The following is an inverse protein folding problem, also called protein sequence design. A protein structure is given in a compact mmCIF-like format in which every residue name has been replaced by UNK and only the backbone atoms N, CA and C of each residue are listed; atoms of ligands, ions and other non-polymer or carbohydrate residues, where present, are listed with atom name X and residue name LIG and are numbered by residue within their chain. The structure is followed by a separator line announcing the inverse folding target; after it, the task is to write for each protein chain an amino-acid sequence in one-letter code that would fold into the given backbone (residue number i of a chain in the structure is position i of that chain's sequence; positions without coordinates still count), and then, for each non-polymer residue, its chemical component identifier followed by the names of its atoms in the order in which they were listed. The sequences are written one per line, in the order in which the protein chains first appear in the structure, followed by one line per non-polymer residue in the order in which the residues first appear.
data_IF_665682555524
#
_entry.id   IF_665682555524
#
_cell.length_a   1.000
_cell.length_b   1.000
_cell.length_c   1.000
_cell.angle_alpha   90.00
_cell.angle_beta   90.00
_cell.angle_gamma   90.00
#
_symmetry.space_group_name_H-M   'P 1'
#
loop_
_entity.id
_entity.type
_entity.pdbx_description
1 polymer ?
#
# COMPACT_ATOMS: atom_id res chain seq x y z
N UNK A 1 48.86 41.43 23.71
CA UNK A 1 49.49 41.52 23.24
C UNK A 1 49.90 39.58 22.57
N UNK A 2 49.88 39.36 21.68
CA UNK A 2 50.48 38.07 21.10
C UNK A 2 49.95 36.67 21.63
N UNK A 3 48.91 36.53 20.89
CA UNK A 3 48.53 34.89 20.62
C UNK A 3 48.85 34.18 19.18
N UNK A 4 50.10 33.29 19.33
CA UNK A 4 50.53 32.74 18.14
C UNK A 4 49.58 31.68 16.95
N UNK A 5 49.93 32.05 15.95
CA UNK A 5 49.55 31.23 14.71
C UNK A 5 49.30 29.73 14.87
N UNK A 6 48.96 28.53 14.88
CA UNK A 6 49.09 27.37 14.53
C UNK A 6 48.20 27.17 13.03
N UNK A 7 49.12 27.05 12.19
CA UNK A 7 48.63 26.23 10.66
C UNK A 7 48.64 25.00 10.84
N UNK A 8 47.73 24.06 10.21
CA UNK A 8 48.25 22.98 9.49
C UNK A 8 49.06 22.96 8.89
N UNK A 9 49.37 21.53 8.31
CA UNK A 9 50.46 21.60 7.28
C UNK A 9 49.94 21.14 5.78
N UNK A 10 50.31 21.36 5.01
CA UNK A 10 49.82 20.98 3.47
C UNK A 10 50.67 19.49 3.23
N UNK A 11 49.88 18.36 3.39
CA UNK A 11 50.45 17.39 2.28
C UNK A 11 49.31 17.02 1.23
N UNK A 12 50.17 17.31 0.34
CA UNK A 12 49.46 16.76 -1.31
C UNK A 12 49.32 15.19 -1.80
N UNK A 13 48.35 14.50 -1.89
CA UNK A 13 48.46 13.67 -2.47
C UNK A 13 48.73 13.61 -3.90
N UNK A 14 49.68 13.79 -4.17
CA UNK A 14 49.73 13.36 -5.93
C UNK A 14 51.30 12.58 -5.62
N UNK A 15 50.69 11.36 -6.48
CA UNK A 15 52.42 10.32 -7.32
C UNK A 15 51.52 9.12 -7.83
N UNK A 16 50.04 8.83 -7.34
CA UNK A 16 49.40 7.18 -8.08
C UNK A 16 48.74 7.47 -9.33
N UNK A 17 48.56 8.58 -9.73
CA UNK A 17 47.29 9.13 -10.92
C UNK A 17 48.47 8.85 -12.34
N UNK A 18 49.34 9.35 -11.91
CA UNK A 18 50.19 9.76 -13.04
C UNK A 18 50.43 8.52 -14.25
N UNK A 19 50.85 7.52 -13.26
CA UNK A 19 51.70 6.03 -13.99
C UNK A 19 50.62 5.22 -14.70
N UNK A 20 49.04 5.13 -13.97
CA UNK A 20 48.20 4.66 -14.56
C UNK A 20 47.53 5.12 -15.65
N UNK A 21 47.52 6.69 -15.98
CA UNK A 21 47.10 7.62 -17.04
C UNK A 21 47.88 7.06 -18.01
N UNK A 22 48.90 6.89 -18.27
CA UNK A 22 50.39 6.63 -18.83
C UNK A 22 50.05 5.34 -19.81
N UNK A 23 49.81 4.25 -18.99
CA UNK A 23 49.81 2.70 -19.43
C UNK A 23 48.14 2.54 -19.97
N UNK A 24 46.95 3.34 -19.37
CA UNK A 24 45.80 3.54 -20.42
C UNK A 24 45.55 3.50 -21.77
N UNK A 25 46.62 4.99 -21.45
CA UNK A 25 46.64 5.57 -23.00
C UNK A 25 47.73 4.64 -24.02
N UNK A 26 48.52 4.43 -23.23
CA UNK A 26 49.39 3.62 -24.58
C UNK A 26 49.27 2.39 -24.93
N UNK A 27 48.30 2.30 -23.93
CA UNK A 27 47.24 0.75 -24.34
C UNK A 27 46.09 0.72 -25.23
N UNK A 28 45.49 1.53 -24.76
CA UNK A 28 44.39 2.47 -26.08
C UNK A 28 45.18 2.66 -27.29
N UNK A 29 46.01 3.40 -27.46
CA UNK A 29 46.73 3.75 -28.79
C UNK A 29 46.96 2.38 -29.38
N UNK A 30 47.80 1.47 -28.92
CA UNK A 30 47.83 0.46 -29.21
C UNK A 30 47.21 -0.69 -30.09
N UNK A 31 45.52 -0.38 -29.64
CA UNK A 31 44.17 -0.80 -29.77
C UNK A 31 43.81 -0.10 -31.06
N UNK A 32 44.31 1.13 -31.32
CA UNK A 32 43.52 1.72 -32.10
C UNK A 32 44.61 2.04 -33.94
N UNK A 33 45.80 0.87 -33.77
CA UNK A 33 46.73 1.00 -34.99
C UNK A 33 45.93 -0.17 -36.09
N UNK A 34 45.69 0.07 -37.01
CA UNK A 34 45.02 -0.45 -38.51
C UNK A 34 45.98 -1.59 -38.75
N UNK A 35 47.36 -1.71 -38.38
CA UNK A 35 47.92 -3.13 -38.81
C UNK A 35 48.59 -4.30 -37.37
N UNK A 36 47.31 -3.44 -36.17
CA UNK A 36 47.47 -4.41 -35.60
C UNK A 36 46.73 -5.79 -35.34
N UNK A 37 47.57 -7.06 -35.05
CA UNK A 37 47.30 -8.42 -35.27
C UNK A 37 47.38 -8.88 -33.82
N UNK A 38 46.07 -8.92 -33.23
CA UNK A 38 45.96 -9.43 -31.80
C UNK A 38 46.57 -10.81 -31.81
N UNK A 39 47.24 -10.74 -30.52
CA UNK A 39 47.52 -12.44 -30.06
C UNK A 39 46.50 -12.73 -29.18
N UNK A 40 45.93 -13.90 -29.03
CA UNK A 40 44.83 -14.60 -27.73
C UNK A 40 45.20 -14.05 -26.39
N UNK A 41 46.68 -14.28 -26.51
CA UNK A 41 47.39 -14.16 -24.71
C UNK A 41 47.24 -12.22 -24.56
N UNK A 42 47.20 -11.76 -25.24
CA UNK A 42 47.09 -9.87 -25.07
C UNK A 42 45.65 -9.78 -25.06
N UNK A 43 44.56 -10.49 -25.93
CA UNK A 43 43.28 -10.20 -25.75
C UNK A 43 42.98 -10.47 -24.03
N UNK A 44 43.88 -11.55 -23.61
CA UNK A 44 42.76 -11.81 -21.98
C UNK A 44 43.94 -11.28 -21.19
N UNK A 45 45.35 -10.18 -21.44
CA UNK A 45 45.85 -9.64 -20.50
C UNK A 45 44.39 -8.56 -20.50
N UNK A 46 44.09 -8.07 -21.92
CA UNK A 46 43.49 -6.43 -21.82
C UNK A 46 42.23 -6.73 -20.81
N UNK A 47 41.73 -7.90 -21.12
CA UNK A 47 40.51 -8.23 -20.32
C UNK A 47 40.37 -8.39 -18.96
N UNK A 48 41.23 -9.07 -18.22
CA UNK A 48 41.81 -9.02 -16.85
C UNK A 48 41.79 -7.72 -16.47
N UNK A 49 42.79 -6.65 -17.29
CA UNK A 49 43.36 -5.30 -16.83
C UNK A 49 41.58 -4.56 -16.48
N UNK A 50 40.75 -4.78 -17.59
CA UNK A 50 39.27 -4.13 -17.62
C UNK A 50 38.82 -4.79 -16.42
N UNK A 51 38.79 -5.77 -16.06
CA UNK A 51 38.21 -6.44 -15.06
C UNK A 51 38.77 -6.21 -13.79
N UNK A 52 40.01 -6.03 -13.07
CA UNK A 52 40.44 -5.90 -12.16
C UNK A 52 40.40 -3.87 -11.98
N UNK A 53 40.30 -2.93 -13.21
CA UNK A 53 39.87 -1.51 -12.94
C UNK A 53 38.63 -1.34 -12.72
N UNK A 54 37.53 -2.30 -13.82
CA UNK A 54 36.49 -2.26 -12.84
C UNK A 54 35.73 -2.33 -11.83
N UNK A 55 36.61 -3.04 -10.90
CA UNK A 55 36.40 -3.43 -9.56
C UNK A 55 37.19 -2.27 -8.64
N UNK A 56 38.17 -2.16 -8.80
CA UNK A 56 38.86 -0.54 -8.47
C UNK A 56 38.00 0.79 -8.51
N UNK A 57 37.24 1.12 -9.97
CA UNK A 57 36.22 1.96 -9.85
C UNK A 57 35.26 2.11 -9.23
N UNK A 58 34.60 0.78 -8.48
CA UNK A 58 33.79 0.51 -7.54
C UNK A 58 34.18 1.78 -6.40
N UNK A 59 35.61 1.68 -6.20
CA UNK A 59 35.65 2.20 -4.45
C UNK A 59 36.01 3.21 -4.84
N UNK A 60 36.31 3.93 -6.13
CA UNK A 60 36.46 5.46 -6.06
C UNK A 60 35.41 6.74 -6.82
N UNK A 61 34.00 6.00 -7.51
CA UNK A 61 32.87 6.99 -7.06
C UNK A 61 31.87 6.24 -6.60
N UNK A 62 32.03 6.83 -5.31
CA UNK A 62 30.83 6.80 -4.62
C UNK A 62 29.72 7.55 -5.24
N UNK A 63 28.39 6.20 -5.44
CA UNK A 63 27.02 7.30 -6.72
C UNK A 63 27.31 6.92 -8.03
N UNK A 64 28.56 5.87 -8.65
CA UNK A 64 28.20 5.56 -10.28
C UNK A 64 27.75 4.28 -10.32
N UNK A 65 27.14 3.91 -9.22
CA UNK A 65 26.09 2.67 -9.40
C UNK A 65 24.86 3.10 -8.65
N UNK A 66 23.77 3.70 -9.33
CA UNK A 66 22.35 3.91 -8.82
C UNK A 66 22.32 2.34 -8.49
N UNK A 67 22.27 2.03 -7.03
CA UNK A 67 21.53 0.84 -6.93
C UNK A 67 19.80 0.61 -7.56
N UNK A 68 19.81 -0.44 -8.62
CA UNK A 68 18.67 -0.53 -8.89
C UNK A 68 17.65 -0.76 -8.17
N UNK A 69 17.04 0.69 -8.43
CA UNK A 69 16.25 1.48 -7.55
C UNK A 69 15.30 0.39 -6.59
N UNK A 70 15.71 -0.03 -5.69
CA UNK A 70 15.00 -0.88 -4.58
C UNK A 70 13.62 -0.68 -5.18
N UNK A 71 12.83 -1.86 -5.36
CA UNK A 71 11.60 -2.18 -5.76
C UNK A 71 11.36 -3.41 -4.58
N UNK A 72 9.83 -2.97 -4.32
CA UNK A 72 9.35 -3.37 -3.44
C UNK A 72 8.29 -4.72 -3.60
N UNK A 73 8.47 -6.22 -3.45
CA UNK A 73 7.75 -7.18 -3.39
C UNK A 73 6.33 -7.29 -2.93
N UNK A 74 5.78 -7.78 -3.73
CA UNK A 74 4.10 -7.99 -2.95
C UNK A 74 4.54 -8.24 -1.35
N UNK A 75 3.60 -7.88 -0.80
CA UNK A 75 2.99 -8.37 0.67
C UNK A 75 2.86 -9.29 1.26
N UNK A 76 3.50 -9.98 2.52
CA UNK A 76 3.02 -11.33 2.74
C UNK A 76 2.40 -11.20 4.23
N UNK A 77 1.19 -11.34 3.24
CA UNK A 77 -0.10 -12.29 4.34
C UNK A 77 0.21 -13.04 5.43
N UNK A 78 0.18 -12.65 6.24
CA UNK A 78 -0.14 -13.71 7.73
C UNK A 78 -1.24 -14.14 7.42
N UNK A 79 -1.25 -15.65 7.13
CA UNK A 79 -2.11 -17.29 7.34
C UNK A 79 -3.16 -16.33 8.79
N UNK A 80 -4.07 -16.20 8.70
CA UNK A 80 -5.34 -16.17 10.18
C UNK A 80 -6.21 -16.89 9.99
N UNK A 81 -6.15 -17.61 10.93
CA UNK A 81 -7.36 -19.29 10.84
C UNK A 81 -9.13 -18.28 11.19
N UNK A 82 -9.54 -17.72 10.97
CA UNK A 82 -11.23 -17.33 11.15
C UNK A 82 -12.01 -18.08 11.48
N UNK A 83 -13.00 -18.04 12.44
CA UNK A 83 -14.07 -18.96 13.07
C UNK A 83 -14.78 -19.37 11.70
N UNK A 84 -15.07 -17.82 11.19
CA UNK A 84 -15.99 -17.95 9.52
C UNK A 84 -15.72 -16.90 8.52
N UNK A 85 -15.46 -17.29 7.34
CA UNK A 85 -15.19 -16.48 6.03
C UNK A 85 -16.00 -15.06 6.07
N UNK A 86 -16.99 -14.86 6.61
CA UNK A 86 -17.12 -13.63 6.54
C UNK A 86 -17.80 -13.36 8.00
N UNK A 87 -18.05 -12.35 8.49
CA UNK A 87 -19.10 -11.86 9.51
C UNK A 87 -19.65 -10.38 8.97
N UNK A 88 -21.16 -10.29 9.19
CA UNK A 88 -22.14 -9.58 9.19
C UNK A 88 -22.68 -9.10 10.14
N UNK A 89 -22.95 -7.72 10.89
CA UNK A 89 -23.41 -7.64 12.09
C UNK A 89 -23.80 -6.07 11.89
N UNK A 90 -25.01 -6.19 12.46
CA UNK A 90 -26.33 -5.14 12.20
C UNK A 90 -26.40 -4.95 13.76
N UNK A 91 -26.63 -3.07 13.94
CA UNK A 91 -26.75 -2.71 15.24
C UNK A 91 -26.72 -1.26 15.13
N UNK A 92 -27.05 -0.51 16.24
CA UNK A 92 -27.17 0.88 16.16
C UNK A 92 -25.58 1.66 16.78
N UNK A 93 -24.88 1.24 17.17
CA UNK A 93 -23.57 1.66 17.25
C UNK A 93 -22.67 1.14 16.00
N UNK A 94 -22.08 1.84 15.60
CA UNK A 94 -21.01 1.60 14.89
C UNK A 94 -19.27 1.11 15.57
N UNK A 95 -19.36 1.43 16.54
CA UNK A 95 -18.43 1.33 17.46
C UNK A 95 -18.52 -0.71 18.06
N UNK A 96 -19.22 -0.22 18.24
CA UNK A 96 -19.74 -2.00 18.81
C UNK A 96 -20.19 -3.02 17.87
N UNK A 97 -20.97 -3.22 16.46
CA UNK A 97 -21.09 -4.40 15.59
C UNK A 97 -19.69 -3.81 15.05
N UNK A 98 -18.73 -3.32 14.88
CA UNK A 98 -17.13 -3.72 14.43
C UNK A 98 -16.49 -4.60 15.62
N UNK A 99 -16.73 -3.99 17.24
CA UNK A 99 -16.07 -4.99 17.77
C UNK A 99 -16.41 -6.61 17.82
N UNK A 100 -17.83 -6.46 18.06
CA UNK A 100 -19.13 -8.18 17.90
C UNK A 100 -18.40 -8.42 16.37
N UNK A 101 -18.15 -7.61 15.03
CA UNK A 101 -17.80 -8.51 14.30
C UNK A 101 -16.07 -9.16 13.98
N UNK A 102 -15.63 -8.31 14.50
CA UNK A 102 -14.05 -8.98 15.00
C UNK A 102 -14.38 -9.85 16.28
N UNK A 103 -15.17 -9.92 17.30
CA UNK A 103 -14.82 -10.72 18.02
C UNK A 103 -15.51 -12.11 17.60
N UNK A 104 -16.61 -12.31 16.84
CA UNK A 104 -17.17 -13.46 16.14
C UNK A 104 -16.08 -14.43 14.64
N UNK A 105 -15.31 -12.94 13.89
CA UNK A 105 -13.79 -13.87 13.41
C UNK A 105 -13.21 -14.57 14.28
N UNK A 106 -12.89 -14.47 15.59
CA UNK A 106 -12.08 -14.85 16.47
C UNK A 106 -11.25 -14.07 17.44
N UNK A 107 -11.53 -12.78 17.37
CA UNK A 107 -11.25 -11.96 17.98
C UNK A 107 -10.07 -10.96 17.28
N UNK A 108 -9.21 -9.69 17.80
CA UNK A 108 -8.23 -8.99 17.14
C UNK A 108 -6.88 -9.80 17.18
N UNK A 109 -6.76 -10.82 18.04
CA UNK A 109 -5.39 -11.54 18.13
C UNK A 109 -5.24 -12.97 17.49
N UNK A 110 -6.04 -12.98 16.00
CA UNK A 110 -6.06 -13.81 15.39
C UNK A 110 -4.92 -13.11 13.89
N UNK A 111 -5.11 -11.38 13.89
CA UNK A 111 -4.50 -10.86 13.18
C UNK A 111 -3.21 -9.88 13.51
N UNK A 112 -3.34 -10.00 14.77
CA UNK A 112 -2.18 -8.61 15.79
C UNK A 112 -1.28 -9.39 16.80
N UNK A 113 -0.39 -9.47 16.98
CA UNK A 113 0.29 -9.68 17.74
C UNK A 113 1.03 -8.74 18.37
N UNK A 114 1.68 -8.90 19.71
CA UNK A 114 2.05 -8.24 20.36
C UNK A 114 3.50 -7.85 20.01
N UNK A 115 3.84 -6.53 20.10
CA UNK A 115 4.84 -5.92 19.15
C UNK A 115 4.55 -5.78 17.81
N UNK A 116 3.64 -6.03 17.54
CA UNK A 116 3.50 -5.69 15.33
C UNK A 116 3.13 -3.71 15.76
N UNK A 117 3.57 -3.86 14.40
CA UNK A 117 3.33 -2.34 13.55
C UNK A 117 1.86 -2.55 12.70
N UNK A 118 1.36 -2.15 13.20
CA UNK A 118 -0.44 -2.43 12.63
C UNK A 118 -0.56 -1.03 11.50
N UNK A 119 -0.79 -1.24 10.31
CA UNK A 119 -1.69 -0.06 9.59
C UNK A 119 -3.32 -0.14 9.39
N UNK A 120 -3.56 0.67 9.64
CA UNK A 120 -5.38 0.84 9.11
C UNK A 120 -5.36 1.60 8.22
N UNK A 121 -5.89 1.28 7.06
CA UNK A 121 -6.31 2.20 5.93
C UNK A 121 -8.15 2.47 5.79
N UNK A 122 -8.37 3.18 6.26
CA UNK A 122 -9.58 3.61 5.84
C UNK A 122 -10.08 4.49 4.29
N UNK A 123 -11.08 4.64 4.46
CA UNK A 123 -11.34 5.95 3.30
C UNK A 123 -11.60 7.04 3.39
N UNK A 124 -10.52 8.15 3.40
CA UNK A 124 -10.49 9.41 3.94
C UNK A 124 -10.14 10.52 2.68
N UNK A 125 -11.05 9.52 1.10
CA UNK A 125 -10.57 10.39 0.01
C UNK A 125 -10.77 12.13 -0.12
N UNK A 126 -12.12 12.28 0.41
CA UNK A 126 -12.94 13.51 0.56
C UNK A 126 -13.14 14.59 1.45
N UNK A 127 -13.15 15.58 1.63
CA UNK A 127 -13.17 17.02 2.61
C UNK A 127 -15.05 17.05 2.77
N UNK A 128 -15.56 15.92 3.68
CA UNK A 128 -16.75 15.54 3.80
C UNK A 128 -17.14 14.75 5.25
N UNK A 129 -18.45 15.91 6.31
CA UNK A 129 -18.28 14.99 7.02
C UNK A 129 -19.15 13.54 7.05
N UNK A 130 -18.97 13.09 8.14
CA UNK A 130 -19.36 11.45 8.63
C UNK A 130 -21.02 11.50 7.84
N UNK A 131 -21.74 12.04 7.81
CA UNK A 131 -23.08 12.07 7.51
C UNK A 131 -23.48 11.53 6.03
N UNK A 132 -22.45 12.05 5.07
CA UNK A 132 -22.33 12.00 3.77
C UNK A 132 -21.49 10.30 2.85
N UNK A 133 -21.35 9.50 3.89
CA UNK A 133 -20.70 8.37 3.79
C UNK A 133 -19.80 8.11 2.52
N UNK A 134 -19.24 9.37 2.31
CA UNK A 134 -18.05 9.49 1.40
C UNK A 134 -16.57 9.30 2.28
N UNK A 135 -16.55 8.91 3.44
CA UNK A 135 -15.60 8.39 4.30
C UNK A 135 -15.83 7.00 5.18
N UNK A 136 -15.18 6.37 5.71
CA UNK A 136 -15.29 5.62 6.12
C UNK A 136 -15.59 6.19 7.26
N UNK A 137 -16.66 5.68 8.50
CA UNK A 137 -17.16 6.65 10.02
C UNK A 137 -16.11 6.43 10.85
N UNK A 138 -15.85 7.70 11.73
CA UNK A 138 -14.35 7.73 12.32
C UNK A 138 -15.39 6.74 13.47
N UNK A 139 -15.90 6.04 14.61
CA UNK A 139 -16.26 5.21 15.01
C UNK A 139 -15.83 3.90 15.00
N UNK A 140 -15.84 3.23 13.85
CA UNK A 140 -15.37 2.23 13.12
C UNK A 140 -13.89 2.48 13.33
N UNK A 141 -13.22 3.11 12.65
CA UNK A 141 -11.90 3.11 12.70
C UNK A 141 -11.03 3.14 13.94
N UNK A 142 -11.70 3.92 15.10
CA UNK A 142 -11.36 4.06 16.41
C UNK A 142 -11.75 3.08 17.37
N UNK A 143 -12.69 1.69 17.01
CA UNK A 143 -12.63 0.74 17.59
C UNK A 143 -11.86 -0.15 17.14
N UNK A 144 -11.63 -0.10 15.92
CA UNK A 144 -10.23 -1.41 15.37
C UNK A 144 -8.87 -0.42 16.31
N UNK A 145 -8.76 0.66 16.33
CA UNK A 145 -7.57 1.17 16.77
C UNK A 145 -7.55 0.52 18.39
N UNK A 146 -8.42 0.65 19.40
CA UNK A 146 -9.04 -0.09 20.51
C UNK A 146 -8.44 -1.42 20.42
N UNK A 147 -8.82 -2.27 19.63
CA UNK A 147 -8.94 -3.60 18.61
C UNK A 147 -7.65 -3.90 19.24
N UNK A 148 -7.01 -3.59 18.28
CA UNK A 148 -5.05 -3.61 18.06
C UNK A 148 -5.08 -3.62 19.36
N UNK A 149 -4.67 -2.38 19.85
CA UNK A 149 -3.22 -1.75 20.95
C UNK A 149 -4.17 -3.17 22.51
N UNK A 150 -5.71 -3.20 22.57
CA UNK A 150 -5.85 -4.19 23.41
C UNK A 150 -5.15 -6.07 23.05
N UNK A 151 -5.20 -6.03 21.59
CA UNK A 151 -3.94 -7.63 21.11
C UNK A 151 -2.62 -7.35 21.30
N UNK A 152 -2.29 -5.94 22.04
CA UNK A 152 -0.79 -5.78 22.01
C UNK A 152 0.18 -4.69 20.91
N UNK A 153 -1.01 -4.53 19.67
CA UNK A 153 0.20 -3.81 19.20
C UNK A 153 1.00 -2.50 19.31
N UNK A 154 2.40 -2.58 18.96
CA UNK A 154 3.32 -1.60 19.73
C UNK A 154 2.71 0.07 19.04
N UNK A 155 2.38 -0.22 17.62
CA UNK A 155 1.91 1.20 17.53
C UNK A 155 0.57 0.90 16.15
N UNK A 156 -0.08 1.39 16.27
CA UNK A 156 -1.16 1.67 15.10
C UNK A 156 -1.09 2.74 14.58
N UNK A 157 -1.13 3.01 13.13
CA UNK A 157 -0.83 3.67 12.03
C UNK A 157 -2.40 3.69 11.24
N UNK A 158 -2.62 4.57 11.31
CA UNK A 158 -4.15 5.40 10.36
C UNK A 158 -3.16 6.19 9.11
N UNK A 159 -3.29 5.60 7.93
CA UNK A 159 -3.74 6.37 6.17
C UNK A 159 -4.06 6.21 5.83
N UNK A 160 -4.64 7.22 4.53
CA UNK A 160 -5.05 7.42 3.11
C UNK A 160 -4.10 8.20 2.70
N UNK A 161 -4.51 8.20 1.07
CA UNK A 161 -3.69 9.06 0.14
C UNK A 161 -5.16 9.89 -0.27
N UNK A 162 -5.13 10.80 0.58
CA UNK A 162 -6.51 11.40 -0.06
C UNK A 162 -6.51 12.10 -1.61
N UNK A 163 -7.53 12.69 -1.79
CA UNK A 163 -8.18 13.21 -3.27
C UNK A 163 -8.10 14.89 -3.20
N UNK A 164 -8.98 15.16 -1.76
CA UNK A 164 -8.65 16.30 -1.30
C UNK A 164 -7.74 16.56 -0.75
N UNK A 165 -7.55 17.81 -0.26
CA UNK A 165 -6.21 18.50 1.41
C UNK A 165 -6.33 17.31 2.19
N UNK A 166 -4.91 16.89 2.57
CA UNK A 166 -5.28 15.64 4.02
C UNK A 166 -5.79 16.64 5.26
N UNK A 167 -4.92 17.49 5.29
CA UNK A 167 -5.38 18.05 6.60
C UNK A 167 -7.27 18.22 6.50
N UNK A 168 -7.63 18.19 5.67
CA UNK A 168 -9.45 19.08 5.73
C UNK A 168 -9.65 16.96 6.03
N UNK A 169 -9.50 16.64 4.66
CA UNK A 169 -10.03 15.17 4.76
C UNK A 169 -9.89 14.47 5.72
N UNK A 170 -8.78 15.00 6.97
CA UNK A 170 -8.92 13.75 8.10
C UNK A 170 -9.69 14.95 9.33
N UNK A 171 -9.60 16.13 8.91
CA UNK A 171 -10.20 16.72 10.47
C UNK A 171 -11.84 17.05 10.00
N UNK A 172 -12.28 17.13 8.84
CA UNK A 172 -13.85 16.74 8.41
C UNK A 172 -14.98 15.87 8.81
N UNK A 173 -13.78 14.68 8.54
CA UNK A 173 -14.09 13.04 8.20
C UNK A 173 -14.52 13.08 10.17
N UNK A 174 -13.90 13.57 11.06
CA UNK A 174 -13.91 13.23 12.49
C UNK A 174 -12.68 12.44 12.92
N UNK A 175 -12.16 11.27 11.72
CA UNK A 175 -11.34 10.53 11.61
C UNK A 175 -9.81 10.79 12.74
N UNK A 176 -9.63 12.21 12.17
CA UNK A 176 -8.41 12.63 13.02
C UNK A 176 -8.27 12.48 14.86
N UNK A 177 -9.87 13.15 15.02
CA UNK A 177 -10.41 13.23 16.27
C UNK A 177 -10.30 11.91 16.95
N UNK A 178 -10.72 10.85 16.27
CA UNK A 178 -11.07 9.66 16.34
C UNK A 178 -10.23 8.71 16.58
N UNK A 179 -9.18 8.59 15.89
CA UNK A 179 -7.99 8.08 15.91
C UNK A 179 -7.15 8.67 16.84
N UNK A 180 -7.14 10.30 17.58
CA UNK A 180 -6.15 10.75 18.89
C UNK A 180 -6.93 10.24 20.08
N UNK A 181 -8.76 10.34 19.84
CA UNK A 181 -9.07 9.86 20.87
C UNK A 181 -8.71 8.23 21.43
N UNK A 182 -8.51 7.01 20.39
CA UNK A 182 -8.27 5.64 20.84
C UNK A 182 -6.60 5.98 20.47
N UNK A 183 -5.84 6.51 20.52
CA UNK A 183 -4.20 6.34 20.85
C UNK A 183 -3.93 5.43 19.71
N UNK A 184 -3.90 5.37 18.45
CA UNK A 184 -3.37 5.36 17.24
C UNK A 184 -2.70 6.68 17.12
N UNK A 185 -2.31 6.41 15.70
CA UNK A 185 -0.92 7.67 15.36
C UNK A 185 -1.57 8.04 13.75
N UNK A 186 -2.00 9.48 13.49
CA UNK A 186 -2.29 9.60 11.93
C UNK A 186 -0.80 9.70 11.47
N UNK A 187 -0.58 9.11 9.96
CA UNK A 187 0.52 8.86 9.39
C UNK A 187 0.06 10.02 8.07
N UNK A 188 0.53 10.69 8.11
CA UNK A 188 0.62 11.27 6.43
C UNK A 188 1.53 11.04 5.54
N UNK A 189 0.46 10.95 4.30
CA UNK A 189 1.69 10.30 3.22
C UNK A 189 2.79 10.92 2.90
N UNK A 190 3.92 10.31 2.96
CA UNK A 190 5.11 10.88 2.68
C UNK A 190 5.41 10.30 0.97
N UNK A 191 5.74 11.37 0.44
CA UNK A 191 6.14 11.39 -1.19
C UNK A 191 7.16 10.64 -1.55
N UNK A 192 8.10 10.32 -0.42
CA UNK A 192 9.37 10.01 -0.61
C UNK A 192 8.82 7.94 -0.50
N UNK A 193 7.76 8.06 -0.09
CA UNK A 193 7.87 6.51 0.25
C UNK A 193 6.87 5.77 -0.55
N UNK A 194 6.71 6.42 -1.73
CA UNK A 194 6.32 5.76 -2.78
C UNK A 194 7.47 4.93 -3.93
N UNK A 195 7.15 3.67 -3.48
CA UNK A 195 8.13 2.70 -4.14
C UNK A 195 8.04 1.98 -5.25
N UNK A 196 8.46 2.20 -6.78
CA UNK A 196 8.43 1.45 -7.46
C UNK A 196 7.72 0.01 -6.86
N UNK A 197 6.81 -0.34 -7.23
CA UNK A 197 6.72 -2.18 -6.87
C UNK A 197 6.64 -3.11 -7.87
N UNK A 198 6.85 -4.45 -7.85
CA UNK A 198 7.19 -5.78 -8.30
C UNK A 198 5.79 -6.93 -8.53
N UNK A 199 5.03 -6.15 -9.48
CA UNK A 199 3.84 -6.67 -10.50
C UNK A 199 5.00 -7.57 -11.34
N UNK A 200 3.91 -8.64 -11.62
CA UNK A 200 3.98 -9.61 -13.18
C UNK A 200 4.80 -8.97 -14.12
N UNK A 201 5.50 -9.33 -14.83
CA UNK A 201 6.28 -8.35 -16.09
C UNK A 201 4.65 -8.59 -17.47
N UNK A 202 4.98 -7.22 -17.71
CA UNK A 202 3.33 -7.38 -18.54
C UNK A 202 2.27 -6.84 -18.01
N UNK A 203 2.28 -6.70 -16.42
CA UNK A 203 1.06 -6.23 -15.83
C UNK A 203 0.57 -4.57 -16.19
N UNK A 204 -0.26 -4.37 -16.45
CA UNK A 204 -1.14 -2.88 -16.53
C UNK A 204 -0.49 -2.02 -15.55
N UNK A 205 0.56 -2.45 -14.03
CA UNK A 205 0.71 -2.07 -12.49
C UNK A 205 2.55 -1.93 -12.52
N UNK A 206 2.73 -2.77 -13.62
CA UNK A 206 4.20 -2.98 -13.83
C UNK A 206 5.12 -1.76 -13.50
N UNK A 207 6.05 -1.84 -12.24
CA UNK A 207 6.80 -0.80 -11.77
C UNK A 207 5.70 0.46 -11.10
N UNK A 208 4.81 0.36 -10.95
CA UNK A 208 3.75 0.82 -10.39
C UNK A 208 4.17 1.68 -8.55
N UNK A 209 4.34 3.31 -8.38
CA UNK A 209 4.78 3.22 -7.19
C UNK A 209 3.70 2.98 -6.17
N UNK A 210 3.90 2.41 -4.90
CA UNK A 210 3.15 1.73 -3.38
C UNK A 210 3.70 2.05 -2.63
N UNK A 211 2.69 2.54 -1.52
CA UNK A 211 3.68 3.21 -0.29
C UNK A 211 4.10 2.30 0.65
N UNK A 212 5.11 2.47 1.04
CA UNK A 212 5.67 1.59 1.78
C UNK A 212 5.46 0.78 2.72
N UNK A 213 4.97 1.97 3.53
CA UNK A 213 4.24 1.43 5.49
C UNK A 213 3.42 0.56 5.04
N UNK A 214 2.11 0.36 4.10
CA UNK A 214 1.41 -0.06 3.59
C UNK A 214 2.07 -1.68 3.30
N UNK A 215 3.20 -2.32 2.84
CA UNK A 215 3.59 -3.39 2.71
C UNK A 215 4.90 -4.11 3.54
N UNK A 216 5.32 -3.11 4.14
CA UNK A 216 6.36 -3.12 5.46
C UNK A 216 5.58 -3.33 6.87
N UNK A 217 4.49 -3.14 6.86
CA UNK A 217 3.75 -3.40 8.11
C UNK A 217 2.99 -4.84 8.71
N UNK A 218 3.26 -4.93 9.60
CA UNK A 218 3.15 -6.43 10.31
C UNK A 218 1.65 -6.72 10.30
N UNK A 219 0.87 -5.60 10.38
CA UNK A 219 -0.67 -6.15 10.11
C UNK A 219 -0.98 -5.32 9.35
N UNK A 220 -1.89 -5.35 8.07
CA UNK A 220 -3.11 -4.75 7.04
C UNK A 220 -4.11 -4.61 7.00
N UNK A 221 -4.87 -3.50 7.93
CA UNK A 221 -6.09 -3.75 7.84
C UNK A 221 -7.19 -2.43 7.04
N UNK A 222 -7.66 -3.35 5.76
CA UNK A 222 -8.32 -2.07 5.35
C UNK A 222 -10.08 -2.31 5.18
N UNK A 223 -9.68 -1.01 5.33
CA UNK A 223 -11.02 0.14 6.26
C UNK A 223 -12.32 0.62 5.63
N UNK A 224 -12.80 0.10 3.89
CA UNK A 224 -13.42 0.92 3.15
C UNK A 224 -14.62 0.98 3.83
N UNK A 225 -15.48 2.47 3.10
CA UNK A 225 -16.79 3.20 3.02
C UNK A 225 -17.58 1.99 2.07
N UNK A 226 -18.80 1.69 2.34
CA UNK A 226 -19.47 0.99 1.38
C UNK A 226 -20.50 2.10 0.58
N UNK A 227 -19.97 2.32 -0.75
CA UNK A 227 -20.39 3.56 -1.57
C UNK A 227 -20.76 3.54 -3.27
N UNK A 228 -21.44 3.79 -3.55
CA UNK A 228 -21.80 4.09 -5.25
C UNK A 228 -20.75 5.22 -5.80
N UNK A 229 -19.94 4.64 -6.74
CA UNK A 229 -18.94 5.15 -7.34
C UNK A 229 -19.18 4.97 -8.94
N UNK A 230 -18.96 6.27 -9.72
CA UNK A 230 -19.35 6.16 -11.34
C UNK A 230 -18.82 5.44 -12.00
N UNK A 231 -17.52 5.49 -11.92
CA UNK A 231 -17.06 4.58 -12.91
C UNK A 231 -16.93 3.11 -12.38
N UNK A 232 -16.26 2.77 -10.95
CA UNK A 232 -16.59 1.48 -10.97
C UNK A 232 -17.67 0.65 -9.99
N UNK A 233 -18.90 1.29 -10.45
CA UNK A 233 -20.05 0.46 -9.51
C UNK A 233 -20.42 1.40 -8.21
N UNK A 234 -18.74 0.46 -7.70
CA UNK A 234 -18.88 0.32 -6.00
C UNK A 234 -17.67 0.78 -6.17
N UNK A 235 -17.08 1.96 -4.88
CA UNK A 235 -16.14 1.71 -3.93
C UNK A 235 -16.70 0.99 -2.62
N UNK A 236 -15.52 -0.64 -2.53
CA UNK A 236 -15.87 -1.28 -1.39
C UNK A 236 -14.08 -1.61 -1.35
N UNK A 237 -13.92 -2.89 -0.44
CA UNK A 237 -12.56 -3.27 -0.48
C UNK A 237 -11.54 -2.99 -1.55
N UNK A 238 -11.65 -3.46 -2.93
CA UNK A 238 -10.50 -3.95 -3.57
C UNK A 238 -10.32 -2.30 -3.93
N UNK A 239 -11.20 -1.84 -4.54
CA UNK A 239 -11.30 -0.27 -4.69
C UNK A 239 -10.46 0.45 -3.82
N UNK A 240 -10.76 0.57 -2.48
CA UNK A 240 -9.98 1.29 -1.42
C UNK A 240 -8.55 1.17 -1.26
N UNK A 241 -8.31 0.30 -1.86
CA UNK A 241 -6.60 0.00 -2.09
C UNK A 241 -6.06 1.24 -3.24
N UNK A 242 -6.28 1.44 -3.61
CA UNK A 242 -6.03 2.76 -4.71
C UNK A 242 -5.16 3.65 -3.61
N UNK A 243 -5.51 3.74 -2.66
CA UNK A 243 -5.25 4.96 -1.90
C UNK A 243 -3.95 4.36 -1.52
N UNK A 244 -3.46 3.11 -1.33
CA UNK A 244 -1.67 2.47 -1.18
C UNK A 244 -1.08 3.37 -2.41
N UNK A 245 -1.47 3.73 -3.94
CA UNK A 245 -1.22 3.95 -4.99
C UNK A 245 -0.33 5.20 -4.88
N UNK A 246 0.83 5.46 -5.58
CA UNK A 246 1.47 6.70 -5.89
C UNK A 246 1.12 7.23 -7.15
N UNK A 247 1.96 7.98 -7.44
CA UNK A 247 1.90 8.73 -8.91
C UNK A 247 0.48 8.88 -9.87
N UNK A 248 0.43 8.80 -10.97
CA UNK A 248 -0.84 9.21 -11.15
C UNK A 248 -1.73 8.04 -11.06
N UNK A 249 -2.84 8.37 -10.29
CA UNK A 249 -3.46 7.50 -9.83
C UNK A 249 -5.04 7.36 -10.83
N UNK A 250 -5.19 8.85 -11.20
CA UNK A 250 -6.24 8.99 -12.48
C UNK A 250 -5.96 7.80 -13.74
N UNK A 251 -4.78 7.34 -14.04
CA UNK A 251 -4.34 6.13 -14.76
C UNK A 251 -4.89 4.89 -14.71
N UNK A 252 -5.28 4.64 -13.50
CA UNK A 252 -6.34 3.36 -12.73
C UNK A 252 -7.11 3.39 -13.34
N UNK A 253 -8.03 4.31 -13.19
CA UNK A 253 -9.47 3.97 -13.83
C UNK A 253 -9.18 3.28 -15.62
N UNK A 254 -8.27 2.98 -16.32
CA UNK A 254 -7.97 2.87 -17.52
C UNK A 254 -7.15 1.22 -17.20
N UNK A 255 -8.11 0.32 -17.97
CA UNK A 255 -8.57 -1.27 -17.46
C UNK A 255 -8.67 -1.31 -16.05
N UNK A 256 -8.97 -0.70 -15.17
CA UNK A 256 -9.38 -0.70 -14.35
C UNK A 256 -9.20 -1.64 -13.19
N UNK A 257 -10.13 -2.81 -13.85
CA UNK A 257 -10.92 -4.26 -13.19
C UNK A 257 -9.38 -5.14 -13.06
N UNK A 258 -8.55 -5.25 -13.80
CA UNK A 258 -7.52 -5.84 -13.84
C UNK A 258 -6.24 -4.81 -12.87
N UNK A 259 -6.16 -3.66 -12.83
CA UNK A 259 -5.38 -3.18 -11.89
C UNK A 259 -5.66 -3.11 -10.77
N UNK A 260 -7.16 -2.99 -9.73
CA UNK A 260 -7.46 -3.60 -8.83
C UNK A 260 -7.46 -4.95 -8.24
N UNK A 261 -7.82 -6.09 -8.86
CA UNK A 261 -7.86 -6.98 -8.60
C UNK A 261 -5.91 -7.80 -8.34
N UNK A 262 -5.12 -7.19 -9.22
CA UNK A 262 -4.00 -6.94 -9.59
C UNK A 262 -3.04 -6.14 -7.66
N UNK A 263 -3.35 -5.01 -8.02
CA UNK A 263 -3.16 -4.41 -6.81
C UNK A 263 -3.84 -5.63 -5.33
N UNK A 264 -4.94 -5.76 -5.39
CA UNK A 264 -5.56 -6.43 -4.14
C UNK A 264 -4.83 -7.72 -4.18
N UNK A 265 -4.03 -8.55 -5.00
CA UNK A 265 -3.17 -9.87 -5.20
C UNK A 265 -2.20 -9.24 -4.15
N UNK A 266 -1.38 -7.85 -4.57
CA UNK A 266 -0.43 -7.29 -4.24
C UNK A 266 -0.22 -6.99 -2.58
N UNK A 267 -1.21 -6.21 -2.37
CA UNK A 267 -1.67 -5.88 -0.98
C UNK A 267 -1.81 -6.91 -0.46
N UNK A 268 -2.88 -7.78 -0.51
CA UNK A 268 -3.41 -8.53 0.35
C UNK A 268 -3.74 -8.44 1.96
N UNK A 269 -4.81 -7.95 2.18
CA UNK A 269 -4.94 -7.05 3.40
C UNK A 269 -5.03 -8.69 4.22
N UNK A 270 -4.68 -8.37 5.83
CA UNK A 270 -5.16 -9.71 6.83
C UNK A 270 -6.40 -9.50 7.10
N UNK A 271 -7.03 -8.20 7.13
CA UNK A 271 -8.28 -8.28 7.63
C UNK A 271 -8.87 -6.93 6.80
N UNK A 272 -9.94 -7.56 6.34
CA UNK A 272 -10.83 -6.65 5.88
C UNK A 272 -12.27 -5.60 6.15
N UNK A 273 -12.40 -4.71 7.17
CA UNK A 273 -14.04 -4.59 7.69
C UNK A 273 -14.78 -3.28 6.99
N UNK A 274 -15.23 -3.68 5.83
CA UNK A 274 -16.34 -2.67 5.42
C UNK A 274 -17.49 -1.78 6.38
N UNK A 275 -17.20 -0.39 6.33
CA UNK A 275 -18.00 -0.16 6.78
C UNK A 275 -18.80 0.49 6.00
N UNK A 276 -20.90 -0.42 6.65
CA UNK A 276 -21.99 -0.18 5.76
C UNK A 276 -22.90 0.57 6.45
N UNK A 277 -22.25 1.23 7.56
CA UNK A 277 -23.08 1.84 8.60
C UNK A 277 -24.15 2.79 8.11
N UNK A 278 -23.19 3.48 7.30
CA UNK A 278 -24.09 4.75 6.13
C UNK A 278 -23.68 4.03 4.57
N UNK A 279 -24.73 3.93 4.01
CA UNK A 279 -23.90 3.33 2.40
C UNK A 279 -24.15 4.94 1.46
N UNK A 280 -24.03 5.36 0.54
CA UNK A 280 -24.23 6.57 -0.43
C UNK A 280 -24.54 5.35 -1.62
N UNK A 281 -25.83 5.75 -2.00
CA UNK A 281 -26.66 4.97 -3.22
C UNK A 281 -26.04 5.72 -4.69
N UNK A 282 -25.89 6.89 -4.56
CA UNK A 282 -25.70 7.45 -6.20
C UNK A 282 -24.75 8.87 -5.75
N UNK A 283 -24.36 9.08 -6.66
CA UNK A 283 -23.80 10.47 -7.09
C UNK A 283 -22.40 10.65 -6.36
N UNK A 284 -22.00 9.11 -6.04
CA UNK A 284 -20.37 9.26 -5.80
C UNK A 284 -19.12 9.29 -6.41
N UNK A 285 -18.26 9.50 -6.43
CA UNK A 285 -17.61 9.09 -4.86
C UNK A 285 -17.93 9.62 -3.82
N UNK A 286 -18.36 11.31 -4.17
CA UNK A 286 -18.43 12.34 -2.85
C UNK A 286 -20.06 12.20 -2.44
N UNK A 287 -20.34 12.02 -3.10
CA UNK A 287 -22.44 12.76 -2.95
C UNK A 287 -22.63 13.71 -3.25
N UNK A 288 -23.34 14.58 -2.19
CA UNK A 288 -23.62 15.17 -2.17
C UNK A 288 -24.88 16.05 -1.49
N UNK A 289 -25.82 15.00 -1.97
CA UNK A 289 -27.54 15.03 -0.90
C UNK A 289 -27.34 13.93 0.16
N UNK A 290 -28.11 14.25 1.48
CA UNK A 290 -28.22 13.41 2.27
C UNK A 290 -28.91 12.14 1.94
N UNK A 291 -30.15 12.71 0.71
CA UNK A 291 -31.25 11.89 0.26
C UNK A 291 -30.42 10.63 -0.34
N UNK A 292 -29.48 10.77 -1.06
CA UNK A 292 -28.47 9.22 -1.63
C UNK A 292 -28.04 8.87 -0.34
N UNK A 293 -28.04 8.82 0.85
CA UNK A 293 -27.45 8.21 2.20
C UNK A 293 -28.35 7.33 2.97
N UNK A 294 -28.37 6.12 2.58
CA UNK A 294 -29.10 5.00 3.80
C UNK A 294 -28.51 4.80 4.68
N UNK A 295 -29.09 4.90 5.86
CA UNK A 295 -28.19 3.79 7.18
C UNK A 295 -28.84 2.26 6.61
N UNK A 296 -28.01 1.74 6.36
CA UNK A 296 -27.97 0.28 6.08
C UNK A 296 -27.40 -0.68 7.93
N UNK A 297 -26.23 0.60 8.88
CA UNK A 297 -26.37 -0.31 9.70
C UNK A 297 -25.74 -1.12 9.94
N UNK A 298 -24.71 -1.85 9.11
CA UNK A 298 -23.88 -2.98 9.14
C UNK A 298 -22.45 -2.77 8.76
N UNK A 299 -21.88 -3.78 9.49
CA UNK A 299 -20.31 -3.61 9.26
C UNK A 299 -20.25 -5.74 8.59
N UNK A 300 -19.10 -5.42 7.87
CA UNK A 300 -19.07 -6.79 7.28
C UNK A 300 -17.38 -6.97 7.33
N UNK A 301 -16.76 -8.07 7.83
CA UNK A 301 -15.72 -8.42 8.07
C UNK A 301 -15.37 -9.60 7.80
N UNK A 302 -13.98 -9.76 6.90
CA UNK A 302 -13.15 -11.15 6.44
C UNK A 302 -12.05 -10.64 6.12
N UNK A 303 -11.71 -12.09 6.02
CA UNK A 303 -9.88 -11.95 5.07
C UNK A 303 -9.92 -12.11 3.67
N UNK A 304 -10.71 -12.44 3.14
CA UNK A 304 -11.24 -12.79 1.61
C UNK A 304 -11.67 -11.23 0.92
N UNK A 305 -11.15 -10.40 0.41
CA UNK A 305 -11.75 -9.25 0.17
C UNK A 305 -12.54 -9.20 -1.16
N UNK A 306 -12.71 -10.43 -1.43
CA UNK A 306 -13.63 -10.59 -2.95
C UNK A 306 -14.44 -10.84 -2.43
N UNK A 307 -14.68 -12.03 -1.27
CA UNK A 307 -16.03 -12.29 -0.58
C UNK A 307 -16.49 -11.12 0.12
N UNK A 308 -15.87 -10.22 0.78
CA UNK A 308 -16.39 -9.23 1.33
C UNK A 308 -17.53 -7.86 0.68
N UNK A 309 -16.21 -8.36 -0.93
CA UNK A 309 -16.71 -7.13 -1.74
C UNK A 309 -18.34 -7.67 -2.25
N UNK A 310 -18.30 -9.32 -2.35
CA UNK A 310 -19.31 -9.58 -3.44
C UNK A 310 -20.59 -9.27 -2.50
N UNK A 311 -20.76 -9.67 -0.72
CA UNK A 311 -21.72 -9.94 -0.31
C UNK A 311 -22.29 -8.00 0.53
N UNK A 312 -21.21 -6.94 0.19
CA UNK A 312 -21.74 -5.72 0.23
C UNK A 312 -22.06 -5.47 -1.06
N UNK A 313 -21.72 -5.84 -2.65
CA UNK A 313 -22.79 -5.56 -2.94
C UNK A 313 -23.84 -5.69 -3.39
N UNK A 314 -24.31 -6.69 -2.60
CA UNK A 314 -26.19 -7.03 -2.51
C UNK A 314 -26.84 -6.06 -1.74
N UNK A 315 -25.95 -5.04 -0.94
CA UNK A 315 -26.52 -4.01 -0.15
C UNK A 315 -27.12 -2.87 -0.72
N UNK A 316 -26.40 -2.74 -2.45
CA UNK A 316 -26.66 -1.69 -3.02
C UNK A 316 -27.54 -3.24 -4.56
N UNK A 317 -28.26 -3.93 -3.75
CA UNK A 317 -29.20 -4.53 -5.10
C UNK A 317 -28.40 -5.07 -6.31
N UNK A 318 -27.48 -4.99 -6.33
CA UNK A 318 -26.29 -5.03 -7.62
C UNK A 318 -25.69 -6.52 -7.45
N UNK A 319 -25.77 -7.57 -8.52
CA UNK A 319 -24.94 -8.74 -8.62
C UNK A 319 -23.65 -8.83 -8.74
N UNK A 320 -22.63 -9.13 -8.03
CA UNK A 320 -21.47 -9.06 -7.91
C UNK A 320 -20.53 -8.92 -8.91
N UNK A 321 -21.49 -10.25 -9.98
CA UNK A 321 -20.53 -10.66 -11.02
C UNK A 321 -20.60 -9.18 -12.30
N UNK A 322 -21.68 -8.66 -11.76
CA UNK A 322 -21.17 -7.34 -12.98
C UNK A 322 -20.88 -6.28 -12.72
N UNK A 323 -20.08 -6.43 -11.82
CA UNK A 323 -18.69 -5.50 -11.05
C UNK A 323 -17.34 -6.42 -11.50
N UNK A 324 -17.07 -5.25 -12.25
CA UNK A 324 -15.61 -5.38 -13.27
C UNK A 324 -14.03 -5.98 -12.23
N UNK A 325 -14.32 -5.56 -11.23
CA UNK A 325 -12.91 -5.84 -10.54
C UNK A 325 -13.57 -6.89 -9.94
N UNK A 326 -14.44 -6.97 -8.99
CA UNK A 326 -14.68 -8.64 -8.55
C UNK A 326 -14.70 -9.73 -9.59
N UNK A 327 -15.28 -9.74 -10.25
CA UNK A 327 -15.66 -10.72 -11.50
C UNK A 327 -13.69 -10.89 -12.16
N UNK A 328 -13.08 -10.19 -12.62
CA UNK A 328 -11.88 -10.24 -12.67
C UNK A 328 -10.72 -10.63 -11.22
N UNK A 329 -11.24 -10.48 -10.40
CA UNK A 329 -10.27 -11.11 -9.16
C UNK A 329 -10.95 -12.53 -9.07
N UNK A 330 -11.97 -12.77 -9.43
CA UNK A 330 -12.44 -14.02 -8.80
C UNK A 330 -11.75 -14.93 -9.80
N UNK A 331 -12.00 -14.80 -10.91
CA UNK A 331 -11.03 -15.13 -12.63
C UNK A 331 -8.90 -15.09 -12.01
N UNK A 332 -9.09 -14.85 -11.67
CA UNK A 332 -7.47 -14.37 -11.40
C UNK A 332 -7.06 -15.93 -9.71
N UNK A 333 -8.55 -15.94 -8.99
CA UNK A 333 -8.33 -16.75 -7.91
C UNK A 333 -7.75 -16.47 -6.61
N UNK A 334 -8.01 -15.09 -6.67
CA UNK A 334 -7.90 -14.12 -5.38
C UNK A 334 -8.24 -14.26 -4.73
N UNK A 335 -10.03 -14.60 -4.56
CA UNK A 335 -11.11 -14.63 -3.43
C UNK A 335 -12.41 -15.42 -4.52
N UNK A 336 -13.37 -15.38 -4.00
CA UNK A 336 -14.89 -16.20 -4.54
C UNK A 336 -15.34 -14.98 -4.27
N UNK A 337 -16.09 -14.93 -5.08
CA UNK A 337 -17.78 -14.15 -5.39
C UNK A 337 -18.65 -15.00 -4.86
N UNK A 338 -18.87 -16.44 -5.03
CA UNK A 338 -19.57 -17.59 -4.21
C UNK A 338 -20.14 -17.30 -2.64
N UNK A 339 -20.90 -16.14 -2.89
CA UNK A 339 -21.80 -15.97 -1.28
C UNK A 339 -21.94 -17.23 -0.69
N UNK A 340 -22.74 -17.92 -1.33
CA UNK A 340 -23.47 -19.24 -1.32
C UNK A 340 -22.88 -20.56 -0.09
N UNK A 341 -21.83 -20.42 -0.66
CA UNK A 341 -20.49 -21.47 -0.11
C UNK A 341 -20.15 -21.19 0.57
N UNK A 342 -20.13 -19.53 1.39
CA UNK A 342 -18.76 -19.41 2.40
C UNK A 342 -19.90 -20.03 3.67
N UNK A 343 -18.92 -19.86 4.89
CA UNK A 343 -19.77 -19.95 6.41
C UNK A 343 -19.90 -18.66 6.38
N UNK A 344 -21.03 -17.97 6.41
CA UNK A 344 -21.05 -16.60 6.85
C UNK A 344 -21.77 -16.48 7.90
N UNK A 345 -21.43 -15.78 9.03
CA UNK A 345 -22.27 -15.61 10.35
C UNK A 345 -22.62 -14.02 10.52
N UNK A 346 -24.38 -14.22 10.14
CA UNK A 346 -24.98 -13.25 10.41
C UNK A 346 -25.32 -12.82 12.50
N UNK A 347 -25.28 -11.23 12.43
CA UNK A 347 -25.55 -10.76 14.08
C UNK A 347 -25.85 -9.97 13.89
N UNK A 348 -27.25 -9.46 14.74
CA UNK A 348 -27.83 -8.21 14.91
C UNK A 348 -27.94 -7.88 16.48
N UNK A 349 -27.35 -6.79 17.12
CA UNK A 349 -27.24 -6.04 18.38
C UNK A 349 -27.65 -4.82 18.69
#
# INVERSE_FOLDING_TARGET
MHNRILKPASGSPHNGGSLMKTVFEKTLHSLSDPGFRSSRRLFIRAAILLLASFSLLKNFIPGAWAESGKKISPRKKRTAATLHDLVVVRGESPGAITQRAVEALGGMSRFVRKGDVVVIKPNIGWDRAPEYAANTNPEVVASLIRLCRAAGAKRVKVFDNTCNQAALCYSTSGIADAVSKAGGRISYVNKEKFIPALFPAGSAMEEWPIYLDAVECDCFINVPVAKHHSLAKLTLSMKNLMGVCGGNRGMIHWNMEQKLAELTKFINPDLTVIDAYRILLQHGPTGGSLEDVKAAKTVIAGTDPVLADSYAATLFSMNPRDIGYIRVAEKLKIGTAEISKANIKTIVI
#
